data_IF_448255228623
#
_entry.id   IF_448255228623
#
_cell.length_a   1.000
_cell.length_b   1.000
_cell.length_c   1.000
_cell.angle_alpha   90.00
_cell.angle_beta   90.00
_cell.angle_gamma   90.00
#
_symmetry.space_group_name_H-M   'P 1'
#
loop_
_entity.id
_entity.type
_entity.pdbx_description
1 polymer ?
#
# COMPACT_ATOMS: atom_id res chain seq x y z
N UNK A 1 -6.22 20.19 -12.18
CA UNK A 1 -5.69 20.40 -13.90
C UNK A 1 -5.81 18.78 -14.37
N UNK A 2 -6.30 17.63 -13.84
CA UNK A 2 -6.42 16.44 -14.85
C UNK A 2 -7.92 16.16 -14.33
N UNK A 3 -8.60 15.22 -14.82
CA UNK A 3 -10.22 15.05 -14.69
C UNK A 3 -9.67 12.55 -14.90
N UNK A 4 -10.85 12.82 -13.83
CA UNK A 4 -10.21 11.00 -13.86
C UNK A 4 -11.32 10.90 -14.97
N UNK A 5 -10.83 9.26 -15.76
CA UNK A 5 -10.98 8.34 -16.56
C UNK A 5 -11.43 6.66 -15.83
N UNK A 6 -10.33 6.34 -15.11
CA UNK A 6 -10.35 5.06 -14.76
C UNK A 6 -9.30 4.33 -13.67
N UNK A 7 -10.26 3.81 -13.01
CA UNK A 7 -9.11 2.88 -11.79
C UNK A 7 -8.62 1.58 -12.67
N UNK A 8 -7.33 1.61 -12.77
CA UNK A 8 -7.06 0.58 -13.32
C UNK A 8 -6.75 -0.67 -12.71
N UNK A 9 -5.77 -0.48 -11.21
CA UNK A 9 -5.38 -1.65 -10.12
C UNK A 9 -5.44 -1.01 -9.02
N UNK A 10 -5.98 -2.16 -8.33
CA UNK A 10 -5.85 -1.83 -7.00
C UNK A 10 -4.76 -3.29 -6.64
N UNK A 11 -3.90 -2.50 -5.33
CA UNK A 11 -2.93 -4.30 -4.80
C UNK A 11 -3.08 -3.92 -3.25
N UNK A 12 -2.44 -4.43 -2.08
CA UNK A 12 -2.78 -4.87 -1.12
C UNK A 12 -1.08 -3.95 -0.29
N UNK A 13 -0.96 -3.18 0.75
CA UNK A 13 -0.15 -2.71 0.78
C UNK A 13 0.32 -3.72 1.97
N UNK A 14 1.36 -4.30 2.24
CA UNK A 14 2.19 -5.23 3.15
C UNK A 14 2.95 -4.78 4.31
N UNK A 15 2.93 -5.08 5.61
CA UNK A 15 4.30 -4.65 6.56
C UNK A 15 5.09 -5.94 6.45
N UNK A 16 6.22 -5.93 5.95
CA UNK A 16 7.38 -6.89 6.39
C UNK A 16 8.02 -6.54 7.12
N UNK A 17 8.89 -7.20 7.42
CA UNK A 17 10.43 -7.02 8.39
C UNK A 17 11.25 -7.95 8.31
N UNK A 18 12.67 -7.69 8.44
CA UNK A 18 13.93 -8.75 7.94
C UNK A 18 13.54 -9.53 9.10
N UNK A 19 14.24 -10.95 8.84
CA UNK A 19 14.13 -11.80 9.56
C UNK A 19 15.30 -11.82 10.52
N UNK A 20 16.47 -11.18 10.45
CA UNK A 20 17.53 -10.84 11.56
C UNK A 20 16.58 -10.12 12.84
N UNK A 21 15.42 -9.19 12.66
CA UNK A 21 15.00 -8.87 14.08
C UNK A 21 14.06 -9.53 14.94
N UNK A 22 14.14 -11.14 14.54
CA UNK A 22 14.29 -12.16 15.00
C UNK A 22 12.28 -12.02 15.68
N UNK A 23 11.31 -11.54 14.95
CA UNK A 23 10.12 -10.84 14.91
C UNK A 23 9.28 -11.72 13.87
N UNK A 24 8.26 -12.41 14.41
CA UNK A 24 7.08 -13.46 13.30
C UNK A 24 5.92 -12.66 13.46
N UNK A 25 5.70 -11.86 14.95
CA UNK A 25 4.53 -11.44 14.46
C UNK A 25 4.16 -10.23 14.40
N UNK A 26 3.09 -9.57 13.98
CA UNK A 26 2.31 -8.14 14.66
C UNK A 26 2.89 -7.79 16.33
N UNK A 27 2.36 -8.36 16.88
CA UNK A 27 2.16 -8.27 18.37
C UNK A 27 3.85 -8.26 18.78
N UNK A 28 4.89 -9.06 18.17
CA UNK A 28 6.31 -9.05 18.42
C UNK A 28 6.91 -7.69 18.01
N UNK A 29 6.75 -7.70 17.04
CA UNK A 29 6.77 -6.46 16.14
C UNK A 29 6.23 -4.78 17.03
N UNK A 30 5.31 -4.67 17.61
CA UNK A 30 4.81 -3.65 18.54
C UNK A 30 5.81 -3.82 19.56
N UNK A 31 6.26 -4.52 20.49
CA UNK A 31 6.59 -5.24 21.63
C UNK A 31 8.29 -4.98 21.50
N UNK A 32 8.92 -5.35 20.10
CA UNK A 32 9.94 -4.37 19.80
C UNK A 32 10.46 -2.97 19.86
N UNK A 33 9.32 -2.45 18.96
CA UNK A 33 9.21 -1.24 19.27
C UNK A 33 9.04 -0.28 20.24
N UNK A 34 8.32 -0.58 21.20
CA UNK A 34 7.95 -0.05 22.26
C UNK A 34 9.43 -0.51 23.55
N UNK A 35 10.11 -1.36 23.04
CA UNK A 35 11.26 -1.78 24.14
C UNK A 35 12.54 -0.99 23.53
N UNK A 36 12.37 -0.96 22.53
CA UNK A 36 13.75 -0.07 21.94
C UNK A 36 12.88 1.59 20.86
N UNK A 37 12.16 2.31 21.63
CA UNK A 37 11.93 3.56 21.03
C UNK A 37 12.59 4.47 19.94
N UNK A 38 11.90 4.73 18.48
CA UNK A 38 13.20 5.31 17.58
C UNK A 38 13.77 4.53 16.85
N UNK A 39 14.36 3.13 17.42
CA UNK A 39 15.86 2.30 16.64
C UNK A 39 15.09 1.36 16.02
N UNK A 40 13.85 1.05 15.87
CA UNK A 40 13.60 0.21 14.83
C UNK A 40 12.79 1.38 13.81
N UNK A 41 13.43 1.21 12.53
CA UNK A 41 12.90 1.65 11.05
C UNK A 41 11.83 1.17 10.37
N UNK A 42 11.41 1.86 9.67
CA UNK A 42 10.47 1.54 8.30
C UNK A 42 10.76 2.54 7.24
N UNK A 43 10.86 1.63 5.45
CA UNK A 43 11.06 1.96 4.73
C UNK A 43 9.69 2.40 4.14
N UNK A 44 9.33 3.38 3.54
CA UNK A 44 8.11 3.60 2.14
C UNK A 44 8.93 4.28 0.81
N UNK A 45 8.32 4.10 0.09
CA UNK A 45 8.29 4.29 -1.41
C UNK A 45 8.81 5.84 -1.55
N UNK A 46 8.28 6.78 -0.59
CA UNK A 46 8.76 8.09 -0.85
C UNK A 46 7.64 8.79 0.49
N UNK A 47 8.32 10.01 0.91
CA UNK A 47 7.64 10.98 1.43
C UNK A 47 6.09 11.38 0.90
N UNK A 48 5.08 11.43 1.41
CA UNK A 48 3.89 11.76 1.45
C UNK A 48 2.82 10.54 0.45
N UNK A 49 3.64 9.53 0.26
CA UNK A 49 3.21 7.84 -0.13
C UNK A 49 2.18 7.28 0.71
N UNK A 50 1.40 6.36 -0.02
CA UNK A 50 0.47 5.84 0.84
C UNK A 50 1.45 4.73 1.94
N UNK A 51 2.20 4.21 1.69
CA UNK A 51 3.69 3.69 2.45
C UNK A 51 3.79 4.35 3.64
N UNK A 52 3.94 5.67 3.42
CA UNK A 52 4.33 6.07 4.23
C UNK A 52 3.30 6.44 5.72
N UNK A 53 2.34 7.25 5.24
CA UNK A 53 1.07 7.31 5.80
C UNK A 53 0.80 6.01 6.69
N UNK A 54 0.23 4.91 6.00
CA UNK A 54 0.97 3.27 6.93
C UNK A 54 1.81 3.58 7.99
N UNK A 55 2.60 3.67 7.65
CA UNK A 55 3.86 3.70 9.03
C UNK A 55 3.50 4.68 9.52
N UNK A 56 3.11 6.19 9.76
CA UNK A 56 3.02 6.72 10.50
C UNK A 56 1.01 6.53 11.75
N UNK A 57 0.08 6.27 10.44
CA UNK A 57 -0.71 5.29 11.16
C UNK A 57 -0.39 4.08 12.43
N UNK A 58 0.30 3.47 11.97
CA UNK A 58 0.84 2.23 12.60
C UNK A 58 1.57 2.64 13.83
N UNK A 59 2.20 4.19 13.89
CA UNK A 59 2.88 4.70 14.91
C UNK A 59 1.71 4.73 16.36
N UNK A 60 0.97 5.74 15.59
CA UNK A 60 0.10 5.98 16.06
C UNK A 60 -1.16 5.12 17.22
N UNK A 61 -1.64 4.36 16.07
CA UNK A 61 -2.62 2.99 16.49
C UNK A 61 -1.75 1.91 17.40
N UNK A 62 -1.09 1.43 17.03
CA UNK A 62 0.08 0.55 18.33
C UNK A 62 0.45 1.45 18.99
N UNK A 63 0.63 2.93 19.29
CA UNK A 63 1.23 3.44 20.26
C UNK A 63 2.67 3.03 20.60
N UNK A 64 3.86 3.08 18.93
CA UNK A 64 4.71 2.60 19.09
C UNK A 64 5.85 3.74 18.86
N UNK A 65 7.29 4.08 18.77
CA UNK A 65 7.93 5.20 18.12
C UNK A 65 8.95 3.97 17.02
N UNK A 66 9.29 4.20 16.34
CA UNK A 66 9.37 3.81 14.63
C UNK A 66 9.73 4.89 13.75
N UNK A 67 11.28 4.72 13.01
CA UNK A 67 11.23 5.58 12.20
C UNK A 67 11.46 5.30 11.11
N UNK A 68 11.11 6.39 10.39
CA UNK A 68 10.24 6.77 9.17
C UNK A 68 11.94 6.69 8.08
N UNK A 69 12.52 6.26 7.04
CA UNK A 69 13.32 6.27 6.16
C UNK A 69 12.49 5.91 5.24
N UNK A 70 12.43 7.30 4.03
CA UNK A 70 12.06 7.31 2.67
C UNK A 70 12.61 7.01 2.06
N UNK A 71 12.66 5.94 0.30
CA UNK A 71 13.30 5.60 -0.78
C UNK A 71 12.26 6.44 -2.06
N UNK A 72 13.39 6.65 -2.42
CA UNK A 72 12.81 6.83 -4.19
C UNK A 72 12.55 5.86 -4.67
N UNK A 73 11.12 5.58 -4.12
CA UNK A 73 10.22 4.20 -4.72
C UNK A 73 10.56 2.75 -3.83
N UNK A 74 9.89 1.59 -4.34
CA UNK A 74 9.53 0.60 -3.85
C UNK A 74 11.09 -0.19 -3.94
N UNK A 75 11.66 0.10 -5.31
CA UNK A 75 13.05 -1.08 -5.61
C UNK A 75 13.77 -0.76 -4.71
N UNK A 76 14.41 0.98 -4.06
CA UNK A 76 15.19 1.31 -2.98
C UNK A 76 14.72 0.30 -1.94
N UNK A 77 13.91 1.05 -1.32
CA UNK A 77 13.08 0.21 -0.08
C UNK A 77 13.56 -0.87 -0.07
N UNK A 78 13.00 -2.00 -1.11
CA UNK A 78 12.64 -3.47 -1.28
C UNK A 78 14.58 -4.24 -0.75
N UNK A 79 14.98 -3.35 -1.56
CA UNK A 79 16.55 -3.64 -1.69
C UNK A 79 17.37 -3.09 -0.33
N UNK A 80 16.83 -2.69 0.76
CA UNK A 80 17.51 -1.88 2.00
C UNK A 80 17.04 -2.78 2.93
N UNK A 81 15.58 -3.04 2.82
CA UNK A 81 15.18 -4.05 3.79
C UNK A 81 15.58 -5.65 3.38
N UNK A 82 15.98 -6.22 2.11
CA UNK A 82 16.67 -7.35 2.14
C UNK A 82 18.47 -7.33 2.48
N UNK A 83 18.93 -5.95 2.53
CA UNK A 83 20.18 -6.33 3.20
C UNK A 83 20.20 -5.92 4.46
N UNK A 84 18.83 -5.53 5.22
CA UNK A 84 19.04 -5.36 6.75
C UNK A 84 19.33 -4.16 7.16
N UNK A 85 19.26 -3.54 6.40
CA UNK A 85 19.77 -2.03 6.72
C UNK A 85 18.82 -1.31 7.51
N UNK A 86 17.58 -1.51 7.05
CA UNK A 86 15.97 -1.13 7.67
C UNK A 86 15.54 -2.44 8.13
N UNK A 87 14.61 -2.03 9.59
CA UNK A 87 13.99 -3.20 10.04
C UNK A 87 13.24 -3.98 9.42
N UNK A 88 12.72 -2.82 9.10
CA UNK A 88 11.27 -3.36 8.19
C UNK A 88 10.13 -2.30 7.33
N UNK A 89 9.46 -2.48 6.38
CA UNK A 89 9.47 -1.99 4.91
C UNK A 89 7.78 -1.76 4.84
N UNK A 90 7.13 -1.04 4.61
CA UNK A 90 5.55 -1.45 3.40
C UNK A 90 6.19 -1.44 2.04
N UNK A 91 5.55 -2.44 1.38
CA UNK A 91 5.67 -2.97 0.46
C UNK A 91 4.39 -3.01 -0.54
N UNK A 92 4.08 -2.96 -1.73
CA UNK A 92 2.97 -3.58 -2.55
C UNK A 92 3.17 -5.15 -2.42
N UNK A 93 1.97 -6.10 -3.06
CA UNK A 93 1.97 -7.53 -2.83
C UNK A 93 2.88 -7.92 -3.60
N UNK A 94 3.20 -7.41 -4.98
CA UNK A 94 4.26 -8.08 -5.84
C UNK A 94 5.66 -7.47 -5.20
N UNK A 95 5.93 -6.72 -4.41
CA UNK A 95 7.20 -7.04 -3.35
C UNK A 95 7.26 -7.57 -2.53
N UNK A 96 6.32 -7.56 -1.85
CA UNK A 96 6.17 -8.53 -0.78
C UNK A 96 6.35 -9.65 -0.99
N UNK A 97 5.69 -10.65 -1.73
CA UNK A 97 5.71 -11.60 -2.59
C UNK A 97 7.31 -12.52 -2.96
N UNK A 98 8.21 -11.05 -4.01
CA UNK A 98 9.43 -11.52 -3.87
C UNK A 98 10.71 -11.20 -2.76
N UNK A 99 9.80 -10.59 -1.65
CA UNK A 99 10.45 -10.35 -0.54
C UNK A 99 11.28 -11.80 0.10
N UNK A 100 9.70 -12.28 0.10
CA UNK A 100 9.68 -13.23 1.15
C UNK A 100 10.38 -14.95 0.43
N UNK A 101 10.38 -14.93 -1.17
CA UNK A 101 10.97 -15.69 -1.86
C UNK A 101 12.46 -15.92 -1.37
N UNK A 102 13.25 -14.61 -0.88
CA UNK A 102 14.51 -14.73 -0.73
C UNK A 102 14.67 -15.44 0.76
N UNK A 103 13.98 -15.61 1.33
CA UNK A 103 13.59 -16.18 2.83
C UNK A 103 14.11 -15.36 3.74
N UNK A 104 14.28 -13.99 3.57
CA UNK A 104 15.36 -12.66 4.53
C UNK A 104 14.09 -11.93 5.21
N UNK A 105 13.14 -12.19 4.52
CA UNK A 105 11.48 -11.10 5.51
C UNK A 105 10.43 -12.45 5.48
N UNK A 106 9.58 -10.98 6.07
CA UNK A 106 8.22 -12.47 7.04
C UNK A 106 7.65 -10.67 6.97
N UNK A 107 6.60 -11.40 6.11
CA UNK A 107 5.18 -10.71 5.82
C UNK A 107 4.25 -10.94 7.49
N UNK A 108 4.15 -9.65 8.04
CA UNK A 108 3.25 -9.50 9.39
C UNK A 108 1.87 -9.18 9.26
N UNK A 109 1.16 -8.49 8.31
CA UNK A 109 0.00 -7.88 8.01
C UNK A 109 -0.05 -7.35 6.70
N UNK A 110 -1.49 -6.82 6.20
CA UNK A 110 -1.74 -6.56 4.80
C UNK A 110 -3.00 -5.68 5.33
N UNK A 111 -3.11 -4.33 3.85
CA UNK A 111 -4.16 -3.42 4.14
C UNK A 111 -5.50 -4.26 4.06
N UNK A 112 -5.76 -5.19 2.61
CA UNK A 112 -7.22 -5.52 2.38
C UNK A 112 -7.91 -6.23 4.11
N UNK A 113 -8.96 -5.30 4.43
CA UNK A 113 -10.20 -6.11 4.68
C UNK A 113 -9.89 -7.65 4.93
N UNK A 114 -9.73 -8.42 5.76
CA UNK A 114 -10.71 -10.00 5.49
C UNK A 114 -9.68 -10.87 4.91
N UNK A 115 -7.96 -9.99 4.85
CA UNK A 115 -7.26 -11.20 3.72
C UNK A 115 -7.22 -10.99 2.25
N UNK A 116 -6.36 -11.00 1.70
CA UNK A 116 -6.59 -11.47 0.16
C UNK A 116 -5.92 -12.65 -0.51
N UNK A 117 -6.68 -12.61 -1.78
CA UNK A 117 -5.99 -13.78 -2.89
C UNK A 117 -4.54 -13.72 -3.02
N UNK A 118 -4.05 -12.94 -3.54
CA UNK A 118 -2.36 -11.99 -3.30
C UNK A 118 -1.59 -12.77 -2.53
N UNK A 119 -1.80 -12.63 -1.31
CA UNK A 119 -1.19 -12.89 0.02
C UNK A 119 -1.89 -13.75 0.76
N UNK A 120 -2.28 -15.26 0.39
CA UNK A 120 -3.29 -15.66 1.48
C UNK A 120 -2.50 -16.19 2.60
N UNK A 121 -3.00 -16.35 3.65
CA UNK A 121 -2.53 -16.53 4.98
C UNK A 121 -2.18 -15.66 5.54
N UNK A 122 -1.76 -14.49 5.07
CA UNK A 122 -1.68 -13.27 5.90
C UNK A 122 -2.28 -12.15 6.70
N UNK A 123 -2.30 -12.21 8.22
CA UNK A 123 -3.56 -11.62 8.38
C UNK A 123 -3.81 -9.74 8.10
N UNK A 124 -4.92 -9.56 8.10
CA UNK A 124 -5.18 -8.21 8.05
C UNK A 124 -4.56 -7.24 9.26
N UNK A 125 -4.27 -6.01 8.93
CA UNK A 125 -4.42 -4.89 10.20
C UNK A 125 -5.61 -4.50 10.85
N UNK A 126 -6.82 -4.73 9.95
CA UNK A 126 -8.37 -4.58 10.32
C UNK A 126 -7.98 -6.35 11.83
N UNK A 127 -7.92 -7.49 11.11
CA UNK A 127 -7.92 -8.91 11.92
C UNK A 127 -7.07 -8.96 13.59
N UNK A 128 -5.77 -8.01 13.23
CA UNK A 128 -5.47 -7.71 14.19
C UNK A 128 -5.22 -6.61 15.28
N UNK A 129 -6.65 -5.93 14.73
CA UNK A 129 -7.26 -4.81 15.92
C UNK A 129 -5.79 -3.58 15.59
N UNK A 130 -5.94 -3.49 14.59
CA UNK A 130 -5.01 -1.98 14.37
C UNK A 130 -6.31 -1.41 13.02
N UNK A 131 -6.85 -0.05 13.41
CA UNK A 131 -7.40 0.46 12.94
C UNK A 131 -6.97 1.27 11.93
N UNK A 132 -7.66 2.05 10.67
CA UNK A 132 -7.06 3.03 9.76
C UNK A 132 -5.77 2.25 8.91
N UNK A 133 -5.66 0.87 9.09
CA UNK A 133 -4.62 0.79 7.44
C UNK A 133 -5.20 -0.68 6.82
N UNK A 134 -6.61 0.03 6.48
CA UNK A 134 -7.50 -1.08 6.31
C UNK A 134 -8.52 -0.69 4.77
N UNK A 135 -7.39 0.65 3.63
CA UNK A 135 -6.91 0.71 2.29
C UNK A 135 -6.09 0.45 1.60
N UNK A 136 -6.47 -0.19 0.52
CA UNK A 136 -5.68 -0.75 -0.59
C UNK A 136 -4.98 0.19 -1.26
N UNK A 137 -3.39 0.40 -1.94
CA UNK A 137 -3.47 1.15 -3.20
C UNK A 137 -3.69 1.12 -3.88
N UNK A 138 -4.12 2.09 -4.74
CA UNK A 138 -5.09 1.68 -5.93
C UNK A 138 -3.72 3.21 -7.59
N UNK A 139 -3.82 3.04 -8.31
CA UNK A 139 -3.34 3.54 -9.28
C UNK A 139 -4.73 3.84 -10.55
N UNK A 140 -5.28 4.97 -10.86
CA UNK A 140 -5.78 5.47 -12.39
C UNK A 140 -5.58 5.98 -12.96
N UNK A 141 -6.33 5.96 -14.20
CA UNK A 141 -5.91 6.58 -15.72
C UNK A 141 -6.52 7.70 -15.09
N UNK A 142 -5.50 9.14 -16.00
CA UNK A 142 -6.12 10.99 -15.70
C UNK A 142 -6.16 11.48 -17.07
N UNK A 143 -6.87 12.36 -17.26
CA UNK A 143 -6.72 13.09 -18.62
C UNK A 143 -6.59 14.65 -18.29
N UNK A 144 -5.71 14.98 -19.45
CA UNK A 144 -5.92 16.54 -19.06
C UNK A 144 -7.52 17.27 -18.59
N UNK A 145 -7.24 18.61 -18.13
CA UNK A 145 -8.41 19.40 -17.84
C UNK A 145 -8.95 19.77 -19.29
N UNK A 146 -10.53 19.68 -19.81
CA UNK A 146 -11.08 19.74 -21.18
C UNK A 146 -10.75 19.05 -21.94
N UNK A 147 -10.19 17.49 -21.56
CA UNK A 147 -11.02 16.21 -22.28
C UNK A 147 -12.72 15.94 -22.33
N UNK A 148 -12.72 16.09 -23.51
CA UNK A 148 -14.32 15.36 -23.60
C UNK A 148 -14.62 14.43 -22.62
N UNK A 149 -15.97 14.05 -22.17
CA UNK A 149 -16.51 13.25 -21.42
C UNK A 149 -16.99 12.15 -22.19
N UNK A 150 -16.92 11.87 -23.73
CA UNK A 150 -17.25 11.03 -24.57
C UNK A 150 -16.04 10.39 -24.60
N UNK A 151 -14.82 10.71 -24.72
CA UNK A 151 -13.28 10.16 -24.96
C UNK A 151 -13.06 9.36 -23.55
N UNK A 152 -13.28 10.44 -22.52
CA UNK A 152 -13.12 9.16 -20.93
C UNK A 152 -13.95 8.32 -20.84
N UNK A 153 -14.97 8.39 -21.46
CA UNK A 153 -16.21 6.86 -21.07
C UNK A 153 -15.56 6.13 -22.22
N UNK A 154 -14.91 6.44 -23.08
CA UNK A 154 -14.91 5.44 -24.18
C UNK A 154 -13.52 4.77 -24.13
N UNK A 155 -12.21 5.39 -23.58
CA UNK A 155 -10.83 4.92 -22.64
C UNK A 155 -11.49 3.91 -21.72
N UNK A 156 -12.39 4.27 -20.26
CA UNK A 156 -13.01 3.41 -19.42
C UNK A 156 -13.59 2.26 -20.05
N UNK A 157 -13.95 2.27 -21.26
CA UNK A 157 -15.02 1.55 -22.30
C UNK A 157 -14.12 0.09 -22.16
N UNK A 158 -12.90 0.86 -23.33
CA UNK A 158 -11.89 -0.27 -23.70
C UNK A 158 -11.13 -1.09 -22.75
N UNK A 159 -10.49 -0.06 -21.52
CA UNK A 159 -10.31 -0.81 -20.42
C UNK A 159 -10.74 -1.94 -20.06
N UNK A 160 -12.33 -2.20 -19.90
CA UNK A 160 -12.98 -2.72 -18.90
C UNK A 160 -13.32 -4.07 -20.03
N UNK A 161 -13.12 -3.68 -21.22
CA UNK A 161 -13.35 -4.82 -22.33
C UNK A 161 -12.00 -5.85 -22.03
N UNK A 162 -10.83 -4.99 -22.05
CA UNK A 162 -9.46 -5.82 -21.70
C UNK A 162 -9.34 -6.50 -20.36
N UNK A 163 -10.03 -6.29 -19.42
CA UNK A 163 -9.79 -6.53 -17.80
C UNK A 163 -11.11 -7.64 -17.99
N UNK A 164 -12.25 -8.26 -19.29
CA UNK A 164 -12.97 -8.97 -19.00
C UNK A 164 -11.94 -10.27 -19.54
N UNK A 165 -10.97 -10.22 -20.39
CA UNK A 165 -10.25 -11.01 -21.26
C UNK A 165 -9.35 -11.73 -20.37
N UNK A 166 -9.93 -12.86 -19.76
CA UNK A 166 -9.26 -13.74 -18.14
C UNK A 166 -8.00 -13.50 -18.47
N UNK A 167 -6.96 -13.69 -18.86
CA UNK A 167 -5.62 -13.63 -19.05
C UNK A 167 -4.84 -12.58 -18.63
N UNK A 168 -5.38 -11.41 -19.29
CA UNK A 168 -5.26 -10.12 -18.51
C UNK A 168 -5.43 -9.92 -17.23
N UNK A 169 -6.73 -10.60 -16.68
CA UNK A 169 -6.65 -10.36 -15.12
C UNK A 169 -5.44 -11.61 -14.82
N UNK A 170 -5.39 -12.46 -14.92
CA UNK A 170 -4.60 -13.91 -14.70
C UNK A 170 -3.36 -13.16 -14.90
N UNK A 171 -2.86 -12.38 -15.56
CA UNK A 171 -1.12 -11.36 -15.69
C UNK A 171 -1.05 -10.62 -14.71
N UNK A 172 -2.79 -9.76 -14.47
CA UNK A 172 -2.63 -8.70 -13.08
C UNK A 172 -2.27 -9.12 -12.31
N UNK A 173 -2.83 -10.64 -11.72
CA UNK A 173 -2.71 -11.29 -10.14
C UNK A 173 -1.51 -11.61 -10.00
N UNK A 174 -0.62 -12.51 -11.46
CA UNK A 174 1.03 -12.65 -11.02
C UNK A 174 1.77 -11.67 -10.72
N UNK A 175 1.42 -10.32 -11.49
CA UNK A 175 1.70 -9.32 -10.56
C UNK A 175 1.53 -8.59 -9.39
N UNK A 176 1.06 -9.35 -8.68
CA UNK A 176 0.09 -8.92 -7.49
C UNK A 176 -0.65 -7.82 -7.33
N UNK A 177 -1.52 -7.65 -8.87
CA UNK A 177 -2.38 -6.67 -8.80
C UNK A 177 -3.70 -7.35 -9.31
N UNK A 178 -4.76 -6.30 -8.65
CA UNK A 178 -6.24 -6.56 -8.72
C UNK A 178 -6.79 -5.74 -10.05
N UNK A 179 -6.59 -5.82 -11.13
CA UNK A 179 -7.61 -5.24 -11.92
C UNK A 179 -9.10 -4.58 -11.98
N UNK A 180 -9.21 -3.83 -11.61
CA UNK A 180 -10.58 -2.55 -11.49
C UNK A 180 -11.44 -2.83 -12.90
N UNK A 181 -11.10 -1.66 -13.33
CA UNK A 181 -11.84 -1.05 -14.65
C UNK A 181 -12.88 -0.05 -13.65
N UNK A 182 -13.91 0.29 -14.60
CA UNK A 182 -15.32 0.96 -13.71
C UNK A 182 -14.98 2.43 -14.58
N UNK A 183 -15.58 3.29 -14.08
CA UNK A 183 -16.09 4.45 -14.54
C UNK A 183 -15.50 5.74 -14.48
N UNK A 184 -15.14 6.67 -14.92
CA UNK A 184 -14.88 8.11 -14.45
C UNK A 184 -14.95 8.80 -12.92
N UNK A 185 -16.95 8.03 -13.19
CA UNK A 185 -17.47 8.64 -11.82
C UNK A 185 -17.24 8.11 -10.44
N UNK A 186 -16.81 6.81 -11.01
CA UNK A 186 -16.00 6.08 -9.76
C UNK A 186 -14.66 6.38 -9.43
N UNK A 187 -14.00 6.44 -10.39
CA UNK A 187 -12.42 7.13 -9.87
C UNK A 187 -12.84 8.55 -9.34
N UNK A 188 -13.72 9.40 -9.99
CA UNK A 188 -13.81 10.65 -8.93
C UNK A 188 -14.42 10.40 -7.78
N UNK A 189 -15.18 9.54 -6.87
CA UNK A 189 -15.81 9.32 -5.98
C UNK A 189 -14.80 8.66 -4.77
N UNK A 190 -13.81 8.23 -5.72
CA UNK A 190 -13.05 7.26 -5.08
C UNK A 190 -11.63 8.32 -4.75
N UNK A 191 -11.53 9.00 -5.85
CA UNK A 191 -10.38 9.93 -5.60
C UNK A 191 -10.98 11.21 -4.13
N UNK A 192 -11.82 11.61 -4.43
CA UNK A 192 -12.49 12.22 -3.17
C UNK A 192 -12.74 11.73 -1.88
N UNK A 193 -12.84 10.50 -1.68
CA UNK A 193 -13.30 9.80 -0.77
C UNK A 193 -11.21 9.28 0.19
N UNK A 194 -10.99 9.32 -0.98
CA UNK A 194 -9.56 9.21 -0.17
C UNK A 194 -8.98 10.40 0.13
N UNK A 195 -8.86 11.89 -0.65
CA UNK A 195 -8.34 12.86 0.12
C UNK A 195 -9.50 12.98 1.09
N UNK A 196 -10.33 13.07 1.51
CA UNK A 196 -10.97 13.65 2.71
C UNK A 196 -10.33 12.39 3.80
N UNK A 197 -10.08 11.61 3.55
CA UNK A 197 -9.36 10.00 4.29
C UNK A 197 -7.94 10.70 4.70
N UNK A 198 -7.44 10.73 3.80
CA UNK A 198 -5.50 11.33 4.11
C UNK A 198 -6.20 12.67 4.79
N UNK A 199 -6.57 13.81 4.10
CA UNK A 199 -6.82 15.30 5.24
C UNK A 199 -6.86 15.06 6.64
N UNK A 200 -7.50 13.84 7.02
CA UNK A 200 -7.53 13.39 8.36
C UNK A 200 -6.92 12.98 9.16
N UNK A 201 -5.93 11.73 8.39
CA UNK A 201 -4.98 11.13 9.02
C UNK A 201 -3.45 12.07 9.13
N UNK A 202 -3.20 13.03 8.00
CA UNK A 202 -2.26 14.50 7.79
C UNK A 202 -2.60 14.88 9.16
N UNK A 203 -3.91 15.63 9.52
CA UNK A 203 -4.18 16.39 10.90
C UNK A 203 -3.96 15.67 11.58
N UNK A 204 -4.75 14.20 11.68
CA UNK A 204 -4.40 13.60 13.01
C UNK A 204 -2.94 13.10 13.64
N UNK A 205 -2.08 12.27 12.47
CA UNK A 205 -0.81 12.30 12.74
C UNK A 205 0.31 13.48 13.11
N UNK A 206 -0.37 14.54 12.60
CA UNK A 206 1.06 15.66 12.37
C UNK A 206 1.93 15.41 11.25
N UNK A 207 2.06 14.78 10.66
CA UNK A 207 3.06 14.37 9.21
C UNK A 207 2.93 15.75 8.70
N UNK A 208 3.96 16.01 8.51
CA UNK A 208 4.56 17.29 7.61
C UNK A 208 5.04 16.86 5.97
N UNK A 209 3.95 17.07 5.14
CA UNK A 209 4.45 17.23 3.27
C UNK A 209 5.38 18.45 3.68
N UNK A 210 6.83 17.54 2.86
CA UNK A 210 7.73 19.12 2.60
C UNK A 210 7.37 19.22 0.72
#
# INVERSE_FOLDING_TARGET
DLVPVVTIFTTPVALLVHTGTGVDSMAQYVALAQRRPGAVSFGSSGEGTSTHFYGELLKRESRIDITHIPFAGEGPNLTELLGGHIQSAFLSASGAKKAQQTGKTKILAITTPGGSMLLPGVPSFTQLGIAGLDRDSWVGLFAPLGTPQAVRDEVAREVRKAFAVPEVRERYVQLGLIAEGGTPQELEQRVQADRAYWTRVVQETGIKLK
#
